data_IF_299622560670
#
_entry.id   IF_299622560670
#
_cell.length_a   1.000
_cell.length_b   1.000
_cell.length_c   1.000
_cell.angle_alpha   90.00
_cell.angle_beta   90.00
_cell.angle_gamma   90.00
#
_symmetry.space_group_name_H-M   'P 1'
#
loop_
_entity.id
_entity.type
_entity.pdbx_description
1 polymer ?
#
# COMPACT_ATOMS: atom_id res chain seq x y z
N UNK A 1 -6.03 7.50 17.78
CA UNK A 1 -5.15 6.96 18.90
C UNK A 1 -3.35 6.26 18.39
N UNK A 2 -2.66 6.54 19.38
CA UNK A 2 -1.44 6.18 19.39
C UNK A 2 -1.23 4.36 19.30
N UNK A 3 -0.54 4.08 17.78
CA UNK A 3 -0.34 2.57 17.45
C UNK A 3 1.56 2.82 17.08
N UNK A 4 1.84 1.76 17.43
CA UNK A 4 3.22 0.81 16.64
C UNK A 4 2.47 0.00 15.26
N UNK A 5 2.87 0.43 14.37
CA UNK A 5 3.10 -0.60 12.69
C UNK A 5 4.72 -0.67 12.73
N UNK A 6 4.89 -2.35 11.96
CA UNK A 6 5.71 -2.90 11.62
C UNK A 6 5.76 -2.78 9.98
N UNK A 7 6.40 -2.05 8.91
CA UNK A 7 6.63 -2.31 7.50
C UNK A 7 7.55 -3.03 7.33
N UNK A 8 6.86 -4.67 7.06
CA UNK A 8 7.75 -5.46 6.56
C UNK A 8 8.30 -5.64 5.20
N UNK A 9 9.70 -5.18 5.25
CA UNK A 9 10.46 -5.09 3.73
C UNK A 9 10.96 -6.47 3.35
N UNK A 10 10.35 -7.25 2.89
CA UNK A 10 10.48 -9.06 2.44
C UNK A 10 10.96 -8.86 0.85
N UNK A 11 11.50 -10.16 0.83
CA UNK A 11 11.66 -10.68 -0.41
C UNK A 11 10.86 -12.06 -1.19
N UNK A 12 9.47 -11.95 -1.65
CA UNK A 12 8.80 -12.75 -2.07
C UNK A 12 9.16 -13.52 -3.17
N UNK A 13 9.21 -14.95 -3.09
CA UNK A 13 9.65 -15.55 -3.81
C UNK A 13 8.68 -15.63 -5.09
N UNK A 14 9.23 -15.27 -6.59
CA UNK A 14 8.42 -16.14 -7.90
C UNK A 14 7.38 -16.70 -7.46
N UNK A 15 5.81 -16.80 -7.73
CA UNK A 15 5.07 -17.70 -8.20
C UNK A 15 5.34 -19.26 -6.75
N UNK A 16 5.47 -19.03 -5.96
CA UNK A 16 5.87 -19.66 -4.41
C UNK A 16 4.87 -19.12 -3.07
N UNK A 17 3.63 -19.81 -3.12
CA UNK A 17 2.72 -18.62 -2.29
C UNK A 17 2.95 -19.41 -1.24
N UNK A 18 2.75 -20.89 -0.98
CA UNK A 18 3.16 -21.88 0.32
C UNK A 18 4.19 -21.21 0.89
N UNK A 19 5.58 -21.04 0.21
CA UNK A 19 6.65 -20.35 0.76
C UNK A 19 6.52 -19.09 1.46
N UNK A 20 5.62 -18.16 0.57
CA UNK A 20 5.85 -16.59 0.81
C UNK A 20 4.89 -16.38 2.07
N UNK A 21 3.49 -17.47 2.22
CA UNK A 21 2.99 -17.29 3.17
C UNK A 21 3.94 -18.00 5.02
N UNK A 22 4.39 -18.93 4.48
CA UNK A 22 4.96 -18.95 5.80
C UNK A 22 6.51 -18.28 6.27
N UNK A 23 6.76 -17.12 5.14
CA UNK A 23 7.48 -16.46 5.37
C UNK A 23 7.11 -15.36 6.06
N UNK A 24 5.83 -14.82 5.80
CA UNK A 24 5.22 -13.65 6.19
C UNK A 24 4.37 -14.00 7.73
N UNK A 25 4.34 -15.42 8.33
CA UNK A 25 4.06 -16.34 9.11
C UNK A 25 4.71 -15.71 10.06
N UNK A 26 6.09 -15.98 9.75
CA UNK A 26 7.15 -15.79 11.11
C UNK A 26 7.69 -13.92 11.08
N UNK A 27 7.00 -13.18 10.35
CA UNK A 27 7.03 -11.85 9.92
C UNK A 27 5.94 -11.38 11.27
N UNK A 28 4.66 -11.93 10.93
CA UNK A 28 3.37 -11.80 12.09
C UNK A 28 4.35 -12.19 13.53
N UNK A 29 4.40 -13.10 13.37
CA UNK A 29 5.01 -13.93 15.22
C UNK A 29 6.10 -12.66 15.28
N UNK A 30 7.08 -12.55 14.48
CA UNK A 30 8.08 -11.57 15.16
C UNK A 30 7.05 -10.20 15.48
N UNK A 31 6.73 -9.25 14.49
CA UNK A 31 5.80 -8.48 14.74
C UNK A 31 4.72 -8.41 16.67
N UNK A 32 4.30 -9.52 16.46
CA UNK A 32 3.86 -9.87 18.08
C UNK A 32 4.45 -9.37 19.23
N UNK A 33 5.94 -10.26 18.86
CA UNK A 33 7.07 -10.09 20.04
C UNK A 33 7.16 -9.01 20.42
N UNK A 34 7.35 -7.61 18.80
CA UNK A 34 7.63 -6.64 19.43
C UNK A 34 6.56 -6.18 19.93
N UNK A 35 5.30 -6.14 19.76
CA UNK A 35 4.31 -5.92 20.54
C UNK A 35 3.77 -4.18 19.41
N UNK A 36 3.92 -4.99 18.35
CA UNK A 36 3.59 -4.38 16.82
C UNK A 36 1.50 -4.14 17.10
N UNK A 37 1.03 -3.63 16.69
CA UNK A 37 -0.64 -2.74 16.65
C UNK A 37 -0.69 -3.59 14.91
N UNK A 38 0.21 -3.33 14.31
CA UNK A 38 -0.56 -3.33 12.59
C UNK A 38 1.12 -3.84 11.98
N UNK A 39 0.88 -4.65 11.14
CA UNK A 39 1.96 -5.01 10.05
C UNK A 39 1.86 -4.99 8.57
N UNK A 40 2.40 -4.21 8.13
CA UNK A 40 2.19 -3.89 6.82
C UNK A 40 3.14 -4.62 5.84
N UNK A 41 2.77 -5.46 4.46
CA UNK A 41 3.32 -6.33 3.83
C UNK A 41 3.33 -5.35 2.45
N UNK A 42 4.18 -5.57 1.02
CA UNK A 42 4.19 -5.17 -0.06
C UNK A 42 3.45 -5.46 -0.51
N UNK A 43 3.44 -5.00 -2.07
CA UNK A 43 2.20 -5.52 -2.90
C UNK A 43 2.70 -6.51 -3.76
N UNK A 44 1.72 -7.86 -3.83
CA UNK A 44 1.58 -9.00 -4.10
C UNK A 44 2.64 -10.06 -3.38
N UNK A 45 2.60 -9.57 -1.93
CA UNK A 45 3.70 -10.41 -1.35
C UNK A 45 3.68 -11.57 -1.14
N UNK A 46 2.41 -12.26 -1.07
CA UNK A 46 1.84 -13.52 -1.21
C UNK A 46 2.53 -14.74 -2.81
N UNK A 47 2.64 -13.49 -4.01
CA UNK A 47 3.15 -14.75 -5.30
C UNK A 47 4.48 -13.98 -5.96
N UNK A 48 4.98 -12.84 -5.14
CA UNK A 48 5.56 -11.78 -5.88
C UNK A 48 5.21 -11.41 -7.34
N UNK A 49 5.91 -10.50 -7.99
CA UNK A 49 5.29 -9.70 -8.79
C UNK A 49 5.28 -9.69 -10.29
N UNK A 50 6.30 -10.31 -11.23
CA UNK A 50 6.33 -10.84 -12.11
C UNK A 50 5.96 -11.90 -13.02
N UNK A 51 4.37 -12.38 -12.66
CA UNK A 51 4.10 -13.71 -13.07
C UNK A 51 3.58 -13.90 -14.27
N UNK A 52 3.48 -13.17 -15.28
CA UNK A 52 3.09 -12.93 -16.19
C UNK A 52 1.67 -14.60 -16.29
N UNK A 53 2.34 -15.63 -16.86
CA UNK A 53 0.82 -16.60 -17.14
C UNK A 53 0.93 -17.53 -16.06
N UNK A 54 2.09 -17.27 -14.78
CA UNK A 54 1.30 -18.31 -13.59
C UNK A 54 0.54 -17.03 -12.94
N UNK A 55 -0.08 -15.98 -13.46
CA UNK A 55 -1.29 -15.31 -12.70
C UNK A 55 -2.35 -16.18 -11.86
N UNK A 56 -3.03 -17.19 -13.02
CA UNK A 56 -4.14 -18.08 -12.73
C UNK A 56 -3.64 -18.88 -11.72
N UNK A 57 -2.64 -19.54 -11.67
CA UNK A 57 -2.37 -20.37 -10.66
C UNK A 57 -1.42 -20.16 -9.10
N UNK A 58 -1.09 -18.68 -9.39
CA UNK A 58 -1.16 -18.08 -7.61
C UNK A 58 -2.14 -17.43 -7.44
N UNK A 59 -3.24 -17.21 -8.06
CA UNK A 59 -4.55 -16.63 -7.71
C UNK A 59 -5.26 -16.88 -6.77
N UNK A 60 -5.71 -16.45 -5.21
CA UNK A 60 -6.38 -16.68 -4.39
C UNK A 60 -8.08 -16.04 -4.11
N UNK A 61 -9.19 -17.37 -3.90
CA UNK A 61 -10.10 -16.58 -3.76
C UNK A 61 -10.09 -16.03 -2.21
N UNK A 62 -11.44 -15.30 -1.55
CA UNK A 62 -11.33 -14.87 -0.38
C UNK A 62 -11.61 -16.01 0.52
N UNK A 63 -12.17 -16.89 0.36
CA UNK A 63 -12.19 -17.65 1.23
C UNK A 63 -10.98 -18.83 0.66
N UNK A 64 -9.84 -18.92 0.54
CA UNK A 64 -9.15 -19.96 0.37
C UNK A 64 -8.44 -20.37 1.60
N UNK A 65 -8.22 -21.43 1.27
CA UNK A 65 -7.00 -21.28 2.99
C UNK A 65 -6.20 -20.69 3.38
N UNK A 66 -5.59 -20.25 2.36
CA UNK A 66 -4.42 -19.32 2.61
C UNK A 66 -5.04 -17.88 3.16
N UNK A 67 -6.23 -17.44 2.87
CA UNK A 67 -6.70 -16.45 3.02
C UNK A 67 -7.64 -16.34 4.69
N UNK A 68 -8.14 -17.41 4.82
CA UNK A 68 -8.90 -17.54 5.71
C UNK A 68 -7.77 -17.91 7.18
N UNK A 69 -6.45 -18.48 6.78
CA UNK A 69 -5.46 -18.69 7.45
C UNK A 69 -5.00 -17.67 8.11
N UNK A 70 -4.62 -15.77 7.42
CA UNK A 70 -4.63 -15.18 7.21
C UNK A 70 -5.28 -14.09 8.33
N UNK A 71 -6.88 -14.30 7.95
CA UNK A 71 -7.81 -13.57 8.90
C UNK A 71 -7.47 -14.56 9.93
N UNK A 72 -7.42 -15.68 10.55
CA UNK A 72 -7.17 -16.26 11.96
C UNK A 72 -6.32 -15.56 12.20
N UNK A 73 -4.69 -15.29 11.78
CA UNK A 73 -3.46 -14.67 12.34
C UNK A 73 -3.59 -12.85 12.31
N UNK A 74 -5.36 -12.50 12.11
CA UNK A 74 -5.22 -11.48 12.16
C UNK A 74 -5.62 -10.87 13.83
N UNK A 75 -6.60 -11.91 14.61
CA UNK A 75 -6.51 -11.64 15.61
C UNK A 75 -5.18 -11.40 16.93
N UNK A 76 -5.58 -10.02 17.49
CA UNK A 76 -4.55 -9.71 18.35
C UNK A 76 -3.59 -8.72 17.43
N UNK A 77 -3.36 -8.34 16.68
CA UNK A 77 -2.36 -7.77 15.04
C UNK A 77 -3.53 -7.61 14.24
N UNK A 78 -3.00 -6.43 13.78
CA UNK A 78 -4.02 -5.88 12.49
C UNK A 78 -3.00 -6.31 11.12
N UNK A 79 -3.53 -6.75 10.05
CA UNK A 79 -2.28 -7.23 9.13
C UNK A 79 -3.21 -6.75 7.44
N UNK A 80 -1.67 -5.85 7.13
CA UNK A 80 -2.46 -5.39 5.38
C UNK A 80 -2.03 -6.26 4.75
N UNK A 81 -2.07 -7.05 3.67
CA UNK A 81 -1.06 -7.96 2.65
C UNK A 81 -1.41 -7.69 1.42
N UNK A 82 -0.36 -7.63 0.52
CA UNK A 82 -1.04 -7.80 -0.93
C UNK A 82 -0.96 -9.38 -1.94
N UNK A 83 -1.77 -9.57 -2.72
CA UNK A 83 -1.72 -10.77 -3.03
C UNK A 83 -2.71 -10.71 -4.83
N UNK A 84 -2.59 -11.45 -5.62
CA UNK A 84 -3.47 -11.77 -6.57
C UNK A 84 -4.83 -12.67 -6.03
N UNK A 85 -5.88 -11.72 -6.40
CA UNK A 85 -7.43 -12.42 -5.80
C UNK A 85 -7.65 -12.89 -7.50
N UNK A 86 -8.49 -13.95 -6.88
CA UNK A 86 -9.57 -14.28 -7.99
C UNK A 86 -10.78 -14.07 -7.75
N UNK A 87 -11.45 -13.54 -8.16
CA UNK A 87 -13.39 -13.11 -8.44
C UNK A 87 -14.36 -14.21 -8.43
N UNK A 88 -15.26 -13.98 -8.49
CA UNK A 88 -16.10 -15.32 -8.44
C UNK A 88 -16.68 -15.38 -9.96
N UNK A 89 -16.41 -14.56 -10.58
CA UNK A 89 -16.39 -14.44 -12.21
C UNK A 89 -15.23 -14.37 -12.82
N UNK A 90 -14.08 -15.26 -12.22
CA UNK A 90 -13.00 -15.36 -12.97
C UNK A 90 -12.10 -14.53 -13.47
N UNK A 91 -12.18 -13.24 -12.78
CA UNK A 91 -11.27 -11.80 -12.57
C UNK A 91 -10.50 -12.02 -11.90
N UNK A 92 -8.66 -11.90 -12.64
CA UNK A 92 -7.65 -11.62 -11.63
C UNK A 92 -7.56 -10.34 -11.16
N UNK A 93 -7.05 -9.85 -9.89
CA UNK A 93 -6.52 -8.92 -9.39
C UNK A 93 -5.73 -8.36 -8.79
N UNK A 94 -4.39 -7.07 -8.73
CA UNK A 94 -3.64 -7.18 -7.72
C UNK A 94 -4.69 -6.29 -6.58
N UNK A 95 -4.76 -7.19 -5.91
CA UNK A 95 -5.17 -6.72 -4.56
C UNK A 95 -4.97 -6.68 -3.17
N UNK A 96 -5.40 -5.91 -2.39
CA UNK A 96 -4.88 -5.60 -0.61
C UNK A 96 -5.56 -5.92 0.03
N UNK A 97 -5.71 -6.33 1.32
CA UNK A 97 -6.49 -7.18 2.45
C UNK A 97 -5.78 -6.48 3.86
N UNK A 98 -7.19 -5.44 4.47
CA UNK A 98 -6.78 -4.87 5.82
C UNK A 98 -7.34 -6.21 6.69
N UNK A 99 -6.86 -6.65 7.45
CA UNK A 99 -7.24 -8.05 8.52
C UNK A 99 -7.05 -7.34 9.90
N UNK A 100 -7.98 -7.81 10.71
CA UNK A 100 -8.55 -7.00 11.68
C UNK A 100 -9.10 -7.63 12.33
N UNK A 101 -8.58 -8.28 13.92
CA UNK A 101 -9.40 -8.81 14.57
C UNK A 101 -10.10 -10.29 14.04
N UNK A 102 -9.75 -10.92 13.39
CA UNK A 102 -10.40 -11.95 12.74
C UNK A 102 -11.17 -11.73 11.81
N UNK A 103 -11.35 -10.83 10.92
CA UNK A 103 -12.51 -10.51 9.72
C UNK A 103 -11.50 -9.71 8.90
N UNK A 104 -11.86 -9.85 7.38
CA UNK A 104 -11.47 -8.14 6.82
C UNK A 104 -12.80 -7.25 7.02
N UNK A 105 -11.38 -6.19 6.92
CA UNK A 105 -12.14 -4.81 7.07
C UNK A 105 -12.26 -4.44 5.70
N UNK A 106 -11.46 -4.49 4.77
CA UNK A 106 -11.55 -3.89 3.80
C UNK A 106 -10.44 -4.90 2.68
N UNK A 107 -11.39 -4.48 1.32
CA UNK A 107 -10.47 -5.09 0.27
C UNK A 107 -10.08 -4.02 -0.66
N UNK A 108 -8.84 -3.78 -0.92
CA UNK A 108 -8.63 -2.95 -2.09
C UNK A 108 -8.30 -3.65 -3.21
N UNK A 109 -8.88 -3.27 -4.67
CA UNK A 109 -8.19 -3.87 -5.84
C UNK A 109 -7.26 -2.50 -6.72
N UNK A 110 -6.35 -2.74 -7.24
CA UNK A 110 -5.54 -1.70 -7.62
C UNK A 110 -6.03 -1.36 -8.68
N UNK A 111 -6.60 -0.12 -8.95
CA UNK A 111 -7.18 1.14 -9.90
C UNK A 111 -6.20 1.38 -11.26
N UNK A 112 -5.04 1.53 -10.96
CA UNK A 112 -4.33 1.95 -11.91
C UNK A 112 -3.19 1.03 -12.16
N UNK A 113 -3.81 0.22 -13.20
CA UNK A 113 -2.35 -1.02 -13.73
C UNK A 113 -1.58 -0.40 -14.70
N UNK A 114 -0.02 -0.14 -14.55
CA UNK A 114 0.77 0.22 -15.33
C UNK A 114 0.88 -0.48 -16.64
N UNK A 115 1.41 0.30 -17.71
CA UNK A 115 1.67 -0.89 -19.07
C UNK A 115 3.00 -0.15 -19.81
N UNK A 116 3.34 0.73 -18.92
CA UNK A 116 4.81 1.24 -19.47
C UNK A 116 6.03 1.00 -18.90
N UNK A 117 7.18 0.56 -19.58
CA UNK A 117 8.05 0.31 -19.01
C UNK A 117 8.42 -1.03 -19.38
N UNK A 118 8.86 -1.58 -18.28
CA UNK A 118 8.74 -2.88 -17.56
C UNK A 118 7.77 -3.58 -17.12
N UNK A 119 6.52 -3.05 -16.96
CA UNK A 119 5.50 -2.88 -16.26
C UNK A 119 4.16 -3.04 -17.51
N UNK A 120 3.63 -4.61 -17.80
CA UNK A 120 1.92 -4.59 -18.21
C UNK A 120 1.05 -5.75 -17.74
N UNK A 121 0.86 -5.25 -16.73
CA UNK A 121 -0.08 -5.01 -15.42
C UNK A 121 -1.59 -5.90 -16.14
N UNK A 122 -1.87 -5.19 -17.02
CA UNK A 122 -3.36 -4.88 -17.56
C UNK A 122 -3.67 -5.76 -18.57
N UNK A 123 -2.21 -6.67 -19.09
CA UNK A 123 -2.58 -7.84 -19.63
C UNK A 123 -2.93 -9.27 -19.25
N UNK A 124 -3.00 -8.94 -17.70
CA UNK A 124 -3.37 -10.47 -16.77
C UNK A 124 -4.39 -10.07 -15.73
N UNK A 125 -4.28 -8.87 -15.17
CA UNK A 125 -4.87 -8.88 -14.14
C UNK A 125 -6.23 -7.41 -14.68
N UNK A 126 -7.21 -6.94 -13.85
CA UNK A 126 -8.07 -6.64 -14.10
C UNK A 126 -8.05 -5.05 -13.52
N UNK A 127 -8.52 -4.36 -13.41
CA UNK A 127 -8.59 -3.13 -13.00
C UNK A 127 -9.94 -2.89 -11.76
N UNK A 128 -9.31 -2.65 -10.01
CA UNK A 128 -10.28 -1.95 -9.75
C UNK A 128 -11.33 -0.94 -10.00
N UNK A 129 -12.29 -0.42 -9.48
CA UNK A 129 -12.97 0.85 -9.58
C UNK A 129 -13.49 1.82 -8.88
N UNK A 130 -12.89 1.62 -7.71
CA UNK A 130 -12.88 2.71 -6.44
C UNK A 130 -11.89 2.76 -5.63
N UNK A 131 -11.86 3.99 -5.06
CA UNK A 131 -11.13 4.17 -3.75
C UNK A 131 -12.11 4.30 -2.60
N UNK A 132 -11.90 4.01 -1.64
CA UNK A 132 -12.55 4.17 -0.13
C UNK A 132 -11.95 3.89 0.62
N UNK A 133 -12.12 4.69 1.96
CA UNK A 133 -11.50 4.98 3.47
C UNK A 133 -12.25 4.24 3.87
N UNK A 134 -11.68 3.53 5.05
CA UNK A 134 -12.19 2.31 5.79
C UNK A 134 -11.87 2.78 7.57
N UNK A 135 -12.79 2.45 8.28
CA UNK A 135 -12.90 2.33 9.53
C UNK A 135 -11.56 0.92 10.32
N UNK A 136 -10.75 1.45 11.09
CA UNK A 136 -9.97 0.12 12.10
C UNK A 136 -10.47 1.05 13.04
N UNK A 137 -9.78 0.20 14.15
CA UNK A 137 -9.63 0.29 15.58
C UNK A 137 -8.29 1.88 15.80
N UNK A 138 -7.85 2.01 15.03
CA UNK A 138 -6.83 3.20 15.05
C UNK A 138 -6.91 4.52 14.40
N UNK A 139 -8.35 4.32 13.69
CA UNK A 139 -9.12 5.71 12.75
C UNK A 139 -9.55 5.23 11.21
N UNK A 140 -9.54 6.19 10.72
CA UNK A 140 -9.75 5.98 9.68
C UNK A 140 -8.84 5.92 8.42
N UNK A 141 -8.70 4.84 7.45
CA UNK A 141 -7.61 4.32 6.58
C UNK A 141 -7.95 4.61 5.38
N UNK A 142 -7.14 4.50 3.96
CA UNK A 142 -7.04 4.59 2.91
C UNK A 142 -6.03 3.87 2.52
N UNK A 143 -6.28 2.70 1.49
CA UNK A 143 -5.26 1.47 0.93
C UNK A 143 -4.85 2.07 -0.46
N UNK A 144 -3.83 1.92 -1.00
CA UNK A 144 -3.53 2.26 -1.90
C UNK A 144 -2.69 1.32 -2.54
N UNK A 145 -2.33 0.55 -4.03
CA UNK A 145 -1.12 -0.58 -4.54
C UNK A 145 -0.57 0.55 -5.61
N UNK A 146 0.91 0.39 -5.30
CA UNK A 146 1.75 1.23 -6.42
C UNK A 146 1.31 2.44 -6.79
N UNK A 147 0.94 2.06 -8.04
CA UNK A 147 0.92 3.02 -8.99
C UNK A 147 -0.14 3.79 -8.85
N UNK A 148 -1.37 3.11 -8.28
CA UNK A 148 -2.75 4.38 -7.45
C UNK A 148 -1.68 5.15 -6.85
N UNK A 149 -0.32 5.56 -6.07
CA UNK A 149 0.01 6.75 -5.39
C UNK A 149 0.25 7.61 -6.44
N UNK A 150 1.14 7.29 -7.62
CA UNK A 150 1.15 8.46 -8.20
C UNK A 150 0.27 9.23 -9.27
N UNK A 151 -1.40 8.56 -8.98
CA UNK A 151 -1.78 9.28 -9.19
C UNK A 151 -2.96 10.03 -8.28
N UNK A 152 -3.01 11.48 -8.10
CA UNK A 152 -2.91 12.51 -7.19
C UNK A 152 -4.66 12.60 -6.62
N UNK A 153 -5.41 11.89 -7.59
CA UNK A 153 -6.92 12.06 -7.75
C UNK A 153 -7.29 10.36 -6.16
N UNK A 154 -6.06 9.80 -6.62
CA UNK A 154 -6.67 8.78 -5.66
C UNK A 154 -6.07 8.67 -3.87
N UNK A 155 -4.66 9.28 -3.78
CA UNK A 155 -4.75 9.98 -2.18
C UNK A 155 -6.01 10.59 -2.35
N UNK A 156 -6.16 11.77 -2.62
CA UNK A 156 -6.99 12.95 -2.86
C UNK A 156 -8.45 12.49 -2.18
N UNK A 157 -9.16 11.47 -2.96
CA UNK A 157 -10.11 11.16 -2.92
C UNK A 157 -10.24 10.41 -1.33
N UNK A 158 -9.37 9.77 -0.98
CA UNK A 158 -9.17 8.76 0.42
C UNK A 158 -9.48 9.61 1.25
N UNK A 159 -8.43 11.08 1.59
CA UNK A 159 -8.38 11.99 2.03
C UNK A 159 -9.78 13.36 2.25
N UNK A 160 -10.27 13.10 1.39
CA UNK A 160 -11.45 13.39 1.20
C UNK A 160 -12.92 12.87 1.74
N UNK A 161 -12.46 11.55 1.56
CA UNK A 161 -13.39 10.23 2.48
C UNK A 161 -13.50 10.34 3.94
N UNK A 162 -12.13 11.33 4.22
CA UNK A 162 -12.06 10.83 5.37
C UNK A 162 -10.74 10.01 5.89
N UNK A 163 -9.78 9.74 5.03
CA UNK A 163 -8.47 8.83 5.72
C UNK A 163 -7.59 9.61 6.17
N UNK A 164 -7.25 9.39 7.60
CA UNK A 164 -6.13 10.40 8.41
C UNK A 164 -5.03 8.91 8.34
N UNK A 165 -4.83 8.08 7.66
CA UNK A 165 -3.57 7.34 7.41
C UNK A 165 -3.74 6.45 5.86
N UNK A 166 -2.87 6.92 5.05
CA UNK A 166 -2.55 5.87 3.82
C UNK A 166 -1.65 5.09 4.05
N UNK A 167 -1.78 3.69 3.75
CA UNK A 167 -1.16 3.01 3.33
C UNK A 167 -1.08 2.55 2.19
N UNK A 168 0.30 2.63 1.49
CA UNK A 168 0.52 1.97 0.26
C UNK A 168 1.33 1.01 0.54
N UNK A 169 0.99 -0.15 -0.48
CA UNK A 169 1.49 -1.28 -0.61
C UNK A 169 2.71 -1.11 -2.13
N UNK A 170 3.84 -1.47 -2.31
CA UNK A 170 4.34 -1.30 -3.40
C UNK A 170 5.65 -2.57 -3.69
N UNK A 171 5.65 -2.59 -5.18
CA UNK A 171 7.21 -3.51 -5.76
C UNK A 171 7.45 -2.58 -6.94
N UNK A 172 8.11 -1.30 -5.89
CA UNK A 172 8.73 -0.64 -7.11
C UNK A 172 10.25 -0.94 -7.46
N UNK A 173 10.75 -1.33 -8.45
CA UNK A 173 12.08 -1.48 -9.19
C UNK A 173 13.20 -0.16 -8.86
N UNK A 174 14.18 -1.00 -8.61
CA UNK A 174 15.46 0.10 -8.69
C UNK A 174 15.45 0.75 -10.28
N UNK A 175 15.53 2.12 -10.63
CA UNK A 175 16.19 2.64 -11.93
C UNK A 175 16.44 3.77 -11.58
N UNK A 176 17.14 4.40 -12.68
CA UNK A 176 17.65 5.80 -12.39
C UNK A 176 19.21 5.67 -11.55
N UNK A 177 19.86 4.79 -11.74
CA UNK A 177 21.05 5.21 -11.10
C UNK A 177 21.86 6.17 -11.25
N UNK A 178 22.69 6.76 -10.39
CA UNK A 178 22.84 8.38 -10.47
C UNK A 178 23.88 8.11 -8.99
N UNK A 179 25.42 7.63 -9.28
CA UNK A 179 26.33 7.60 -8.24
C UNK A 179 25.86 6.55 -7.23
N UNK A 180 25.75 6.86 -5.93
CA UNK A 180 25.19 6.18 -5.04
C UNK A 180 23.30 6.34 -4.69
N UNK A 181 23.01 7.09 -5.71
CA UNK A 181 21.66 7.39 -5.51
C UNK A 181 20.68 6.36 -7.00
N UNK A 182 19.36 6.26 -5.77
CA UNK A 182 17.86 5.74 -6.37
C UNK A 182 17.43 6.50 -7.25
N UNK A 183 17.04 7.02 -8.53
CA UNK A 183 15.86 7.80 -8.62
C UNK A 183 14.66 7.69 -8.80
N UNK A 184 14.36 6.51 -8.82
CA UNK A 184 12.93 5.51 -8.35
C UNK A 184 13.06 5.61 -6.77
N UNK A 185 14.21 5.72 -6.30
CA UNK A 185 13.49 5.56 -4.48
C UNK A 185 13.28 7.44 -4.06
N UNK A 186 14.26 8.58 -4.65
CA UNK A 186 14.29 9.75 -4.67
C UNK A 186 12.60 10.11 -5.08
N UNK A 187 12.56 9.71 -5.97
CA UNK A 187 10.96 9.77 -6.85
C UNK A 187 9.64 9.56 -6.09
N UNK A 188 9.73 8.22 -5.40
CA UNK A 188 8.78 7.97 -3.84
C UNK A 188 8.84 8.80 -2.92
N UNK A 189 10.25 9.07 -2.70
CA UNK A 189 10.47 9.69 -1.42
C UNK A 189 9.92 11.16 -1.64
N UNK A 190 9.49 11.98 -2.65
CA UNK A 190 9.25 13.45 -3.26
C UNK A 190 7.44 13.08 -2.87
N UNK A 191 7.04 11.83 -3.58
CA UNK A 191 5.73 11.58 -4.03
C UNK A 191 4.88 11.66 -2.49
N UNK A 192 5.97 10.26 -1.75
CA UNK A 192 4.96 9.97 0.10
C UNK A 192 5.24 11.15 0.86
N UNK A 193 5.94 12.12 0.84
CA UNK A 193 6.14 13.38 1.70
C UNK A 193 5.49 14.06 1.30
N UNK A 194 5.42 14.69 -0.04
CA UNK A 194 4.16 15.99 -0.86
C UNK A 194 2.67 15.07 -0.52
N UNK A 195 2.51 14.57 -0.55
CA UNK A 195 1.35 13.46 0.03
C UNK A 195 0.67 13.26 1.13
N UNK A 196 1.98 13.02 1.90
CA UNK A 196 1.41 13.31 3.46
C UNK A 196 0.45 14.91 3.81
N UNK A 197 2.20 15.35 3.59
CA UNK A 197 1.96 17.55 3.89
C UNK A 197 0.75 17.72 3.54
N UNK A 198 0.56 17.84 2.12
CA UNK A 198 -0.69 18.58 1.31
C UNK A 198 -1.90 17.94 1.65
N UNK A 199 -2.14 16.57 2.37
CA UNK A 199 -3.48 15.70 2.71
C UNK A 199 -3.75 15.63 4.10
N UNK A 200 -2.29 16.11 4.76
CA UNK A 200 -2.52 16.33 6.56
C UNK A 200 -2.93 14.54 6.75
N UNK A 201 -2.32 14.20 6.45
CA UNK A 201 -2.33 12.40 6.63
C UNK A 201 -0.91 12.04 6.89
N UNK A 202 -0.91 11.00 7.93
CA UNK A 202 -0.11 9.57 7.83
C UNK A 202 0.18 8.82 6.63
N UNK A 203 1.37 8.26 6.63
CA UNK A 203 1.81 7.57 5.07
C UNK A 203 2.51 5.98 5.51
N UNK A 204 1.96 5.00 5.50
CA UNK A 204 2.75 3.87 5.80
C UNK A 204 3.29 3.30 4.18
N UNK A 205 4.46 3.41 4.17
CA UNK A 205 4.96 3.02 2.28
C UNK A 205 5.31 1.37 2.98
N UNK A 206 5.36 0.63 2.10
CA UNK A 206 5.69 -0.77 2.23
C UNK A 206 6.14 -1.35 1.08
N UNK A 207 7.33 -1.29 0.80
CA UNK A 207 7.78 -1.66 -0.02
C UNK A 207 8.92 -3.13 -0.04
N UNK A 208 8.62 -3.95 -1.44
CA UNK A 208 9.61 -5.25 -1.67
C UNK A 208 10.90 -4.66 -2.20
N UNK A 209 11.98 -5.74 -1.39
CA UNK A 209 13.48 -5.95 -1.65
C UNK A 209 13.30 -7.19 -3.00
N UNK A 210 14.97 -7.09 -3.28
CA UNK A 210 15.70 -8.02 -3.97
C UNK A 210 15.08 -8.45 -5.39
N UNK A 211 15.50 -9.32 -6.20
CA UNK A 211 15.87 -9.55 -7.20
C UNK A 211 14.31 -10.80 -7.50
N UNK A 212 13.83 -10.25 -8.69
CA UNK A 212 12.78 -10.68 -9.67
C UNK A 212 13.01 -11.17 -11.14
N UNK A 213 12.90 -12.36 -11.99
CA UNK A 213 13.42 -12.31 -13.54
C UNK A 213 14.52 -10.87 -13.59
N UNK A 214 15.43 -10.93 -13.11
CA UNK A 214 16.28 -9.77 -13.52
C UNK A 214 16.29 -8.40 -13.26
N UNK A 215 15.32 -8.14 -12.53
CA UNK A 215 14.39 -6.68 -12.26
C UNK A 215 14.66 -6.42 -10.55
N UNK A 216 15.83 -6.09 -10.21
CA UNK A 216 15.96 -5.34 -8.63
C UNK A 216 14.90 -4.42 -8.12
N UNK A 217 14.49 -5.06 -6.75
CA UNK A 217 13.49 -4.02 -5.96
C UNK A 217 14.07 -3.35 -4.85
N UNK A 218 14.37 -2.08 -4.44
CA UNK A 218 15.17 -1.14 -3.87
C UNK A 218 14.52 -1.26 -2.34
N UNK A 219 13.38 -1.61 -1.94
CA UNK A 219 12.88 -1.82 -0.53
C UNK A 219 13.06 -0.09 0.18
N UNK A 220 13.38 -0.02 1.30
CA UNK A 220 13.43 1.55 1.58
C UNK A 220 11.97 1.85 2.14
N UNK A 221 10.97 1.16 2.48
CA UNK A 221 9.26 1.10 3.03
C UNK A 221 10.00 2.23 4.06
N UNK A 222 8.77 3.06 4.26
CA UNK A 222 8.93 3.91 5.14
C UNK A 222 7.65 4.39 5.90
N UNK A 223 7.63 5.30 7.47
CA UNK A 223 6.59 5.86 7.95
C UNK A 223 6.52 7.70 7.55
N UNK A 224 6.24 7.74 7.32
CA UNK A 224 6.02 9.39 6.82
C UNK A 224 4.92 10.23 7.54
N UNK A 225 5.91 10.82 8.61
CA UNK A 225 4.43 12.21 9.34
C UNK A 225 3.57 12.51 8.44
N UNK A 226 1.65 13.65 8.96
CA UNK A 226 1.13 14.73 8.23
C UNK A 226 2.04 15.60 8.13
N UNK A 227 3.51 16.14 8.76
CA UNK A 227 4.20 17.40 8.23
C UNK A 227 4.73 17.15 6.61
N UNK A 228 5.25 15.42 6.37
CA UNK A 228 5.74 14.92 4.87
C UNK A 228 7.26 14.54 5.50
N UNK A 229 7.56 14.64 6.72
CA UNK A 229 8.80 14.09 7.16
C UNK A 229 9.11 12.50 7.26
N UNK A 230 9.87 12.42 6.76
CA UNK A 230 10.26 10.61 7.00
C UNK A 230 10.80 10.37 8.45
N UNK A 231 9.82 9.97 9.47
CA UNK A 231 10.30 9.60 10.67
C UNK A 231 11.21 8.07 10.56
N UNK A 232 10.75 7.33 9.62
CA UNK A 232 11.91 6.39 10.22
C UNK A 232 11.84 5.74 8.63
N UNK A 233 12.69 4.88 7.78
CA UNK A 233 13.11 4.42 6.99
C UNK A 233 13.70 3.17 6.63
N UNK A 234 13.43 2.43 6.07
CA UNK A 234 13.90 1.10 5.71
C UNK A 234 15.58 0.94 5.23
N UNK A 235 16.48 -0.04 5.60
CA UNK A 235 17.68 0.03 4.30
C UNK A 235 17.41 -0.23 3.21
N UNK A 236 17.83 0.17 1.64
CA UNK A 236 17.91 -0.31 0.45
C UNK A 236 18.58 -1.62 0.50
N UNK A 237 17.93 -2.66 -0.18
CA UNK A 237 18.53 -3.42 -1.29
C UNK A 237 18.74 -4.22 -0.45
N UNK A 238 18.55 -4.29 1.22
CA UNK A 238 17.98 -5.35 2.09
C UNK A 238 16.72 -5.74 2.41
N UNK A 239 16.62 -6.94 2.82
CA UNK A 239 15.09 -6.92 3.95
C UNK A 239 15.28 -6.39 5.37
N UNK A 240 14.19 -6.23 5.74
CA UNK A 240 13.72 -4.60 6.86
C UNK A 240 12.69 -5.34 8.01
N UNK A 241 12.93 -4.90 8.79
CA UNK A 241 11.78 -4.95 10.05
C UNK A 241 11.86 -3.71 10.72
N UNK A 242 10.74 -2.84 9.79
CA UNK A 242 11.09 -1.13 10.55
C UNK A 242 9.58 -0.72 11.14
N UNK A 243 9.97 -0.89 12.82
CA UNK A 243 9.29 -0.42 13.27
C UNK A 243 8.80 1.04 13.63
N UNK A 244 7.81 1.28 13.44
CA UNK A 244 7.27 3.13 13.73
C UNK A 244 6.43 3.43 14.54
N UNK A 245 6.56 3.93 15.43
CA UNK A 245 5.52 4.52 16.42
C UNK A 245 4.73 5.60 15.68
N UNK A 246 3.40 5.87 15.24
CA UNK A 246 2.38 6.39 14.82
C UNK A 246 1.93 7.13 15.56
N UNK A 247 1.88 8.37 15.62
CA UNK A 247 1.66 9.21 16.67
C UNK A 247 0.19 10.50 16.14
N UNK A 248 -0.57 10.18 17.22
CA UNK A 248 -1.99 10.80 17.16
C UNK A 248 -2.14 12.24 17.20
N UNK A 249 -0.68 12.93 18.19
CA UNK A 249 -0.50 14.24 19.01
C UNK A 249 -0.32 15.25 17.31
N UNK A 250 0.54 14.04 16.58
CA UNK A 250 1.51 14.70 15.15
C UNK A 250 0.20 15.47 14.30
N UNK A 251 -0.68 14.42 13.94
CA UNK A 251 -1.63 14.61 12.84
C UNK A 251 -2.52 15.93 13.29
N UNK A 252 -3.03 15.64 14.91
CA UNK A 252 -3.63 16.70 15.74
C UNK A 252 -3.23 18.06 15.13
N UNK A 253 -1.75 18.07 15.47
CA UNK A 253 -0.72 19.30 15.39
C UNK A 253 -0.96 19.75 14.20
N UNK A 254 -0.78 18.72 12.91
CA UNK A 254 -0.66 19.63 11.57
C UNK A 254 -1.96 19.91 11.25
N UNK A 255 -3.25 19.36 11.19
CA UNK A 255 -4.76 19.83 11.36
C UNK A 255 -4.74 21.09 11.73
N UNK A 256 -4.24 21.25 12.99
CA UNK A 256 -4.85 22.66 13.42
C UNK A 256 -3.85 23.73 12.60
N UNK A 257 -2.54 23.47 12.86
CA UNK A 257 -1.80 24.87 12.07
C UNK A 257 -1.54 24.88 10.53
N UNK A 258 -1.73 23.77 9.96
CA UNK A 258 -2.00 23.62 8.32
C UNK A 258 -3.06 22.73 7.85
N UNK A 259 -4.35 23.45 8.39
CA UNK A 259 -5.48 22.85 7.75
C UNK A 259 -6.37 23.06 6.44
N UNK A 260 -5.06 21.95 5.59
CA UNK A 260 -5.15 22.10 4.22
C UNK A 260 -6.77 21.24 3.98
N UNK A 261 -6.90 20.00 4.70
CA UNK A 261 -7.96 19.51 4.59
C UNK A 261 -9.45 19.96 4.63
N UNK A 262 -8.96 20.91 5.91
CA UNK A 262 -10.91 21.53 6.58
C UNK A 262 -10.92 22.83 5.80
N UNK A 263 -10.35 23.25 4.53
CA UNK A 263 -10.52 24.65 3.74
C UNK A 263 -10.59 24.16 2.63
N UNK A 264 -10.03 22.82 2.55
CA UNK A 264 -10.58 22.38 1.04
C UNK A 264 -11.82 22.46 0.44
N UNK A 265 -12.54 22.97 -0.71
CA UNK A 265 -13.58 22.96 -1.33
C UNK A 265 -13.36 22.01 -2.34
N UNK A 266 -14.58 20.51 -1.49
CA UNK A 266 -15.09 19.84 -2.64
C UNK A 266 -15.87 20.04 -3.31
N UNK A 267 -16.75 20.77 -3.28
CA UNK A 267 -17.66 21.09 -4.56
C UNK A 267 -17.34 21.76 -5.67
N UNK A 268 -16.58 22.79 -5.76
CA UNK A 268 -15.42 23.36 -6.41
C UNK A 268 -14.76 22.21 -7.38
N UNK A 269 -13.74 21.43 -6.84
CA UNK A 269 -13.32 20.61 -7.64
C UNK A 269 -14.51 19.61 -7.98
N UNK A 270 -14.91 19.16 -7.47
CA UNK A 270 -15.84 18.33 -8.01
C UNK A 270 -16.88 19.11 -9.47
N UNK A 271 -17.43 20.56 -9.23
CA UNK A 271 -17.87 21.24 -10.38
C UNK A 271 -17.38 21.25 -11.52
N UNK A 272 -15.89 21.64 -11.68
CA UNK A 272 -14.51 21.54 -12.16
C UNK A 272 -14.43 20.65 -13.15
N UNK A 273 -14.47 19.38 -12.22
CA UNK A 273 -14.19 18.00 -12.91
C UNK A 273 -15.20 17.67 -13.62
N UNK A 274 -16.31 17.86 -13.37
CA UNK A 274 -17.84 17.60 -14.12
C UNK A 274 -17.64 18.60 -15.61
N UNK A 275 -17.22 20.10 -15.44
CA UNK A 275 -16.93 20.72 -16.38
C UNK A 275 -16.14 20.46 -17.46
N UNK A 276 -14.96 19.74 -17.01
CA UNK A 276 -13.58 19.36 -18.05
C UNK A 276 -14.07 18.19 -18.27
N UNK A 277 -15.06 16.80 -17.73
CA UNK A 277 -15.03 16.07 -18.39
C UNK A 277 -16.43 16.00 -19.07
N UNK A 278 -17.73 16.82 -19.41
CA UNK A 278 -18.10 17.39 -20.26
C UNK A 278 -18.15 18.04 -21.81
N UNK A 279 -17.11 19.15 -21.93
CA UNK A 279 -15.94 19.30 -22.45
C UNK A 279 -15.49 18.59 -23.55
N UNK A 280 -14.39 17.58 -22.51
CA UNK A 280 -13.18 16.31 -23.26
C UNK A 280 -14.80 15.26 -23.83
N UNK A 281 -15.34 14.87 -23.67
CA UNK A 281 -16.26 14.15 -24.09
C UNK A 281 -17.25 14.74 -25.13
N UNK A 282 -17.10 15.66 -25.71
CA UNK A 282 -17.42 16.47 -26.91
C UNK A 282 -16.40 16.48 -27.94
#
# INVERSE_FOLDING_TARGET
MDFTAVLAQIKPKLGCVADNLAAIEGQIIKAREAKADLIVFPELALSGYFLKDLVPEVALRIDSPEILHLIELSRGISITIGFVEESDDYHFFNSALYLEDGIIRHLHRKVYLPTYGLFDEQRYLAHGESFRAFDTKFGRFGMLICEDMWHLSASYILAMDGATTLICLSSSPARGIDGDSLGSAAAWQKLTSTTAMFLNCRVLYSNRVGFEDGVNFWGGSEYIAPSGESVVRGALLEEDFITARVDEGALRRERIFSPMIRDENLFVTMQELQRIANERGR
#
